data_IF_383193722263
#
_entry.id   IF_383193722263
#
_cell.length_a   1.000
_cell.length_b   1.000
_cell.length_c   1.000
_cell.angle_alpha   90.00
_cell.angle_beta   90.00
_cell.angle_gamma   90.00
#
_symmetry.space_group_name_H-M   'P 1'
#
loop_
_entity.id
_entity.type
_entity.pdbx_description
1 polymer ?
#
# COMPACT_ATOMS: atom_id res chain seq x y z
N UNK A 1 -8.45 -8.67 -17.18
CA UNK A 1 -9.57 -7.47 -17.19
C UNK A 1 -9.01 -7.13 -15.94
N UNK A 2 -8.84 -5.25 -16.65
CA UNK A 2 -7.92 -4.64 -15.28
C UNK A 2 -9.19 -3.85 -14.71
N UNK A 3 -8.47 -4.02 -12.97
CA UNK A 3 -9.31 -3.97 -11.72
C UNK A 3 -9.58 -2.47 -11.50
N UNK A 4 -10.44 -1.85 -11.53
CA UNK A 4 -10.47 -0.35 -10.66
C UNK A 4 -9.63 -0.55 -9.20
N UNK A 5 -8.82 0.40 -8.76
CA UNK A 5 -8.09 0.79 -7.63
C UNK A 5 -8.96 2.26 -7.16
N UNK A 6 -8.90 1.66 -5.85
CA UNK A 6 -9.42 2.84 -4.75
C UNK A 6 -8.39 2.83 -3.62
N UNK A 7 -7.87 3.91 -3.11
CA UNK A 7 -7.41 3.97 -1.73
C UNK A 7 -8.31 4.85 -0.47
N UNK A 8 -8.27 3.88 0.31
CA UNK A 8 -8.83 4.55 1.43
C UNK A 8 -8.24 5.55 1.96
N UNK A 9 -9.10 6.72 2.69
CA UNK A 9 -8.48 7.74 3.52
C UNK A 9 -6.91 7.49 3.66
N UNK A 10 -6.86 6.58 4.83
CA UNK A 10 -6.00 6.40 5.55
C UNK A 10 -4.71 5.84 4.98
N UNK A 11 -4.59 5.12 3.81
CA UNK A 11 -3.67 5.44 2.94
C UNK A 11 -3.10 6.32 2.41
N UNK A 12 -3.99 7.14 1.90
CA UNK A 12 -3.62 8.51 1.31
C UNK A 12 -2.85 9.21 2.20
N UNK A 13 -3.32 8.98 3.40
CA UNK A 13 -2.91 10.15 5.10
C UNK A 13 -1.52 9.13 4.92
N UNK A 14 -1.76 8.02 4.73
CA UNK A 14 0.23 7.30 4.92
C UNK A 14 1.09 8.07 3.70
N UNK A 15 0.83 8.10 2.58
CA UNK A 15 1.68 7.94 1.58
C UNK A 15 2.14 9.55 1.78
N UNK A 16 1.49 10.32 2.42
CA UNK A 16 1.35 12.27 2.26
C UNK A 16 2.41 12.13 3.16
N UNK A 17 2.08 11.35 4.48
CA UNK A 17 3.22 11.47 5.70
C UNK A 17 4.61 10.82 5.55
N UNK A 18 4.60 9.70 4.57
CA UNK A 18 5.82 9.46 3.65
C UNK A 18 6.57 10.04 2.92
N UNK A 19 5.69 10.83 2.44
CA UNK A 19 6.26 11.96 1.07
C UNK A 19 7.15 13.10 1.43
N UNK A 20 6.08 13.27 2.57
CA UNK A 20 6.80 14.77 3.74
C UNK A 20 7.75 14.07 4.47
N UNK A 21 7.88 13.09 4.97
CA UNK A 21 9.09 12.92 5.40
C UNK A 21 10.29 12.71 4.23
N UNK A 22 10.26 12.12 2.88
CA UNK A 22 11.25 11.88 2.18
C UNK A 22 11.55 13.60 1.83
N UNK A 23 10.43 14.89 1.70
CA UNK A 23 11.12 15.63 1.76
C UNK A 23 11.72 16.19 2.44
N UNK A 24 11.30 16.14 3.65
CA UNK A 24 12.72 16.32 4.98
C UNK A 24 13.55 15.94 5.33
N UNK A 25 13.89 14.67 5.30
CA UNK A 25 15.10 13.93 5.11
C UNK A 25 16.16 13.94 3.54
N UNK A 26 15.49 13.81 2.91
CA UNK A 26 16.50 13.99 1.79
C UNK A 26 16.00 15.16 0.88
N UNK A 27 15.51 14.88 -0.29
CA UNK A 27 15.14 15.98 -0.80
C UNK A 27 13.31 16.19 -1.92
N UNK A 28 13.20 17.18 -1.55
CA UNK A 28 12.00 17.45 -2.75
C UNK A 28 11.87 16.91 -4.09
N UNK A 29 12.81 16.84 -4.77
CA UNK A 29 12.93 16.13 -5.96
C UNK A 29 13.20 14.22 -5.42
N UNK A 30 13.71 13.86 -4.28
CA UNK A 30 13.25 12.66 -3.96
C UNK A 30 12.17 11.95 -3.63
N UNK A 31 11.53 12.56 -2.98
CA UNK A 31 10.03 12.54 -2.36
C UNK A 31 9.50 12.93 -3.59
N UNK A 32 9.15 13.31 -4.58
CA UNK A 32 8.72 13.05 -5.89
C UNK A 32 8.72 12.11 -6.74
N UNK A 33 10.62 11.65 -6.64
CA UNK A 33 10.58 10.33 -7.36
C UNK A 33 9.87 9.00 -6.70
N UNK A 34 9.96 9.04 -5.41
CA UNK A 34 9.12 8.20 -4.78
C UNK A 34 7.76 7.74 -4.47
N UNK A 35 7.29 9.20 -4.55
CA UNK A 35 5.50 9.06 -4.86
C UNK A 35 5.04 8.62 -6.30
N UNK A 36 6.16 9.23 -7.19
CA UNK A 36 5.62 8.70 -8.71
C UNK A 36 5.77 6.80 -8.70
N UNK A 37 7.06 6.06 -7.98
CA UNK A 37 7.34 5.04 -8.09
C UNK A 37 6.30 3.66 -7.36
N UNK A 38 5.84 4.32 -5.98
CA UNK A 38 4.94 4.31 -5.49
C UNK A 38 3.37 3.94 -6.10
N UNK A 39 3.31 4.95 -6.64
CA UNK A 39 1.72 5.34 -7.53
C UNK A 39 1.57 4.09 -8.98
N UNK A 40 2.85 3.90 -9.14
CA UNK A 40 2.92 3.01 -10.50
C UNK A 40 2.99 1.59 -9.60
N UNK A 41 3.63 1.35 -8.91
CA UNK A 41 3.54 0.02 -8.30
C UNK A 41 2.29 -0.06 -7.65
N UNK A 42 1.61 0.55 -7.21
CA UNK A 42 -0.25 0.60 -6.67
C UNK A 42 -0.85 0.40 -7.73
N UNK A 43 -0.81 0.55 -9.38
CA UNK A 43 -1.10 0.64 -9.89
C UNK A 43 -1.24 -0.77 -10.84
N UNK A 44 -0.24 -1.25 -10.91
CA UNK A 44 0.28 -2.23 -11.20
C UNK A 44 -0.43 -3.44 -10.44
N UNK A 45 -0.99 -2.99 -9.35
CA UNK A 45 -1.80 -4.62 -8.61
C UNK A 45 -2.92 -4.92 -9.68
N UNK A 46 -3.44 -4.08 -9.95
CA UNK A 46 -5.00 -4.49 -10.78
C UNK A 46 -4.58 -4.99 -11.94
N UNK A 47 -3.23 -5.55 -12.53
CA UNK A 47 -3.36 -6.11 -13.44
C UNK A 47 -3.13 -7.96 -12.56
N UNK A 48 -2.68 -7.61 -12.07
CA UNK A 48 -2.82 -9.38 -10.99
C UNK A 48 -2.54 -9.36 -9.49
N UNK A 49 -3.91 -8.88 -8.88
CA UNK A 49 -3.73 -8.98 -7.55
C UNK A 49 -3.48 -10.12 -6.65
N UNK A 50 -4.31 -11.54 -7.23
CA UNK A 50 -3.48 -12.80 -6.65
C UNK A 50 -2.12 -13.06 -7.18
N UNK A 51 -1.44 -12.28 -7.54
CA UNK A 51 0.02 -12.96 -7.79
C UNK A 51 0.74 -12.24 -6.29
N UNK A 52 -0.13 -11.56 -5.23
CA UNK A 52 1.09 -11.12 -4.49
C UNK A 52 0.38 -11.85 -2.90
N UNK A 53 1.20 -12.09 -2.57
CA UNK A 53 0.94 -12.90 -1.09
C UNK A 53 0.13 -12.51 -0.12
N UNK A 54 -0.67 -13.44 0.36
CA UNK A 54 -1.26 -13.02 1.97
C UNK A 54 -0.79 -12.23 2.51
N UNK A 55 -1.22 -11.08 3.29
CA UNK A 55 -0.82 -10.35 4.47
C UNK A 55 -0.19 -11.25 5.77
N UNK A 56 0.84 -11.11 6.17
CA UNK A 56 0.79 -11.90 7.61
C UNK A 56 0.18 -11.88 8.73
N UNK A 57 -0.87 -10.45 8.46
CA UNK A 57 -1.81 -10.27 9.72
C UNK A 57 -3.01 -11.08 9.24
N UNK A 58 -3.14 -11.41 7.82
CA UNK A 58 -4.58 -12.01 7.22
C UNK A 58 -5.61 -12.51 8.36
N UNK A 59 -4.86 -13.63 9.14
CA UNK A 59 -5.81 -14.54 9.85
C UNK A 59 -6.86 -13.57 11.23
N UNK A 60 -6.29 -12.09 11.16
CA UNK A 60 -6.68 -11.12 12.41
C UNK A 60 -8.09 -10.84 11.27
N UNK A 61 -8.18 -10.47 10.35
CA UNK A 61 -9.20 -9.49 9.45
C UNK A 61 -10.07 -10.86 8.94
N UNK A 62 -11.68 -10.03 9.04
CA UNK A 62 -13.25 -10.76 8.52
C UNK A 62 -12.68 -11.35 6.81
N UNK A 63 -11.68 -10.33 6.27
CA UNK A 63 -11.74 -10.80 4.66
C UNK A 63 -10.11 -10.96 4.26
N UNK A 64 -9.92 -11.31 2.91
CA UNK A 64 -8.61 -11.61 2.20
C UNK A 64 -7.89 -10.10 2.40
N UNK A 65 -6.76 -10.17 2.60
CA UNK A 65 -5.84 -8.98 2.59
C UNK A 65 -4.39 -9.73 2.57
N UNK A 66 -4.06 -8.65 1.03
CA UNK A 66 -2.64 -9.24 0.47
C UNK A 66 -1.80 -8.28 0.55
N UNK A 67 -0.41 -8.19 0.79
CA UNK A 67 0.90 -7.37 0.69
C UNK A 67 1.46 -7.25 -0.39
N UNK A 68 1.37 -5.93 -0.98
CA UNK A 68 2.42 -5.84 -2.10
C UNK A 68 3.72 -4.87 -1.64
N UNK A 69 4.72 -5.41 -1.94
CA UNK A 69 6.42 -4.38 -1.40
C UNK A 69 6.52 -3.23 -2.87
N UNK A 70 6.15 -2.27 -2.34
CA UNK A 70 6.43 -0.81 -2.95
C UNK A 70 7.61 -0.38 -2.39
N UNK A 71 7.70 0.97 -3.56
CA UNK A 71 8.96 1.74 -3.04
C UNK A 71 10.14 1.40 -3.89
N UNK A 72 11.31 2.00 -3.63
CA UNK A 72 12.54 2.39 -4.51
C UNK A 72 13.15 1.11 -3.81
N UNK A 73 14.43 0.26 -5.20
CA UNK A 73 15.35 -0.48 -4.83
C UNK A 73 14.83 -1.49 -4.99
N UNK A 74 15.65 -3.00 -4.82
CA UNK A 74 15.64 -4.08 -5.28
C UNK A 74 14.42 -5.20 -3.78
N UNK A 75 14.67 -4.02 -2.85
CA UNK A 75 13.45 -4.78 -1.71
C UNK A 75 12.32 -3.85 -1.74
N UNK A 76 10.95 -3.90 -1.87
CA UNK A 76 9.80 -2.72 -1.13
C UNK A 76 10.26 -2.52 0.04
N UNK A 77 10.69 -1.32 0.40
CA UNK A 77 10.47 -0.77 1.56
C UNK A 77 9.40 -0.02 2.47
N UNK A 78 8.17 -0.59 1.65
CA UNK A 78 6.70 -0.16 2.50
C UNK A 78 6.13 -1.37 1.75
N UNK A 79 4.59 -1.73 2.55
CA UNK A 79 3.73 -2.59 1.97
C UNK A 79 2.54 -1.65 1.82
N UNK A 80 2.19 -1.69 0.41
CA UNK A 80 0.65 -1.74 0.33
C UNK A 80 -0.27 -2.72 0.73
N UNK A 81 -0.81 -2.57 1.92
CA UNK A 81 -2.06 -3.90 2.08
C UNK A 81 -3.14 -3.64 1.36
N UNK A 82 -3.68 -4.58 1.08
CA UNK A 82 -5.02 -4.50 0.12
C UNK A 82 -5.78 -5.56 -0.14
N UNK A 83 -7.04 -5.27 -0.26
CA UNK A 83 -8.29 -6.49 -0.28
C UNK A 83 -8.84 -6.09 -1.96
N UNK A 84 -9.47 -7.36 -2.20
CA UNK A 84 -10.07 -6.96 -3.63
C UNK A 84 -11.67 -6.70 -2.98
N UNK A 85 -12.18 -6.05 -3.89
CA UNK A 85 -14.05 -5.99 -3.13
C UNK A 85 -14.64 -6.06 -4.82
N UNK A 86 -15.61 -6.54 -4.85
CA UNK A 86 -16.19 -6.82 -6.18
C UNK A 86 -14.94 -6.50 -7.42
N UNK A 87 -15.39 -5.68 -8.62
CA UNK A 87 -13.57 -5.11 -9.37
C UNK A 87 -12.65 -4.36 -9.02
N UNK A 88 -12.66 -4.18 -7.78
CA UNK A 88 -11.91 -3.12 -7.14
C UNK A 88 -10.94 -3.23 -6.16
N UNK A 89 -9.34 -3.02 -6.67
CA UNK A 89 -8.54 -3.38 -5.45
C UNK A 89 -8.85 -1.79 -4.47
N UNK A 90 -8.95 -2.71 -3.29
CA UNK A 90 -8.99 -1.17 -2.32
C UNK A 90 -7.77 -1.38 -1.38
N UNK A 91 -6.56 -0.63 -1.16
CA UNK A 91 -5.35 -0.35 -0.78
C UNK A 91 -6.21 0.46 0.80
N UNK A 92 -5.89 -0.64 1.32
CA UNK A 92 -6.25 -0.65 3.26
C UNK A 92 -5.74 0.67 3.97
N UNK A 93 -4.01 0.44 3.69
CA UNK A 93 -2.76 1.37 4.16
C UNK A 93 -1.97 1.67 3.72
N UNK A 94 -0.98 1.95 3.90
CA UNK A 94 0.48 2.33 2.95
C UNK A 94 1.43 2.53 4.16
N UNK A 95 2.27 1.32 4.54
CA UNK A 95 2.83 1.17 5.71
C UNK A 95 4.67 0.90 5.93
N UNK A 96 5.77 1.37 6.25
CA UNK A 96 6.44 0.76 6.82
C UNK A 96 7.20 -1.06 6.94
N UNK A 97 7.41 -1.40 5.63
CA UNK A 97 7.65 -2.99 5.52
C UNK A 97 8.14 -3.38 7.10
N UNK A 98 8.62 -2.21 8.18
CA UNK A 98 8.92 -2.95 9.12
C UNK A 98 8.35 -2.22 10.27
N UNK A 99 7.20 -2.16 9.95
CA UNK A 99 6.18 -1.12 10.79
C UNK A 99 5.06 -2.28 11.85
N UNK A 100 5.09 -1.99 13.20
CA UNK A 100 4.35 -3.60 13.51
C UNK A 100 3.10 -4.14 13.10
N UNK A 101 2.33 -4.72 13.85
CA UNK A 101 1.40 -4.84 13.16
C UNK A 101 0.09 -4.49 13.22
N UNK A 102 -0.44 -4.75 11.89
CA UNK A 102 -2.11 -4.06 11.78
C UNK A 102 -3.10 -5.10 12.06
N UNK A 103 -4.12 -4.25 12.73
CA UNK A 103 -5.26 -5.25 13.40
C UNK A 103 -6.69 -4.11 12.65
N UNK A 104 -7.63 -5.36 12.74
CA UNK A 104 -8.89 -4.59 11.98
C UNK A 104 -9.10 -3.31 12.30
N UNK A 105 -8.79 -2.70 13.86
CA UNK A 105 -9.45 -1.44 14.80
C UNK A 105 -8.56 -0.22 13.80
N UNK A 106 -7.30 -0.58 12.75
CA UNK A 106 -6.24 0.39 12.25
C UNK A 106 -6.91 0.60 10.52
N UNK A 107 -8.14 -0.44 10.12
CA UNK A 107 -8.28 -0.27 8.82
C UNK A 107 -9.92 -0.20 8.69
N UNK A 108 -9.96 0.79 8.16
CA UNK A 108 -11.66 1.46 7.62
C UNK A 108 -12.11 0.41 6.79
N UNK A 109 -13.47 0.05 7.49
CA UNK A 109 -13.98 -1.14 6.15
C UNK A 109 -14.03 -1.02 5.04
N UNK A 110 -13.70 -1.97 4.51
CA UNK A 110 -13.28 -1.83 2.18
C UNK A 110 -14.78 -1.29 1.88
#
# INVERSE_FOLDING_TARGET
MLLSIRLQPEAEEDILRNLLWWAGHHSTDEALEWQRVVQKQITQISLNPDSYPLSIENDAFPYEIRDALIGKGKRGSYRAVFTVTDDTVVVLRVLGASQGQLGPVDVRHP
#
